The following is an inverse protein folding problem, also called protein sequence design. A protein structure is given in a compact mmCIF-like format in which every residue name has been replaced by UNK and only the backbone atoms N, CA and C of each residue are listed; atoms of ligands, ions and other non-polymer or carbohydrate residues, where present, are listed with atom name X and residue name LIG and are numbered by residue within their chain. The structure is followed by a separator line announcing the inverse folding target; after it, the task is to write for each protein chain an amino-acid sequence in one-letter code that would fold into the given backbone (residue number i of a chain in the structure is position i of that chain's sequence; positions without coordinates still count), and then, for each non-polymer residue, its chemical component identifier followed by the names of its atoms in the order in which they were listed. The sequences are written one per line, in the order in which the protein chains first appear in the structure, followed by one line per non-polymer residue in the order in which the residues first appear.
data_IF_825085864970
#
_entry.id   IF_825085864970
#
_cell.length_a   1.000
_cell.length_b   1.000
_cell.length_c   1.000
_cell.angle_alpha   90.00
_cell.angle_beta   90.00
_cell.angle_gamma   90.00
#
_symmetry.space_group_name_H-M   'P 1'
#
loop_
_entity.id
_entity.type
_entity.pdbx_description
1 polymer ?
#
# COMPACT_ATOMS: atom_id res chain seq x y z
N UNK A 1 24.94 1.21 2.43
CA UNK A 1 24.83 2.12 3.44
C UNK A 1 23.60 2.29 3.74
N UNK A 2 22.55 2.36 4.05
CA UNK A 2 20.88 3.11 3.97
C UNK A 2 20.72 3.06 4.90
N UNK A 3 20.13 4.63 4.77
CA UNK A 3 19.15 4.99 5.80
C UNK A 3 17.69 4.60 5.90
N UNK A 4 16.81 4.51 6.26
CA UNK A 4 15.43 4.05 6.37
C UNK A 4 14.75 5.06 7.02
N UNK A 5 14.16 5.83 6.66
CA UNK A 5 13.32 7.02 6.29
C UNK A 5 11.76 6.73 6.80
N UNK A 6 10.85 6.85 7.61
CA UNK A 6 9.61 6.39 7.86
C UNK A 6 8.76 7.27 9.06
N UNK A 7 7.77 7.93 7.46
CA UNK A 7 6.95 9.12 8.30
C UNK A 7 6.17 8.27 10.02
N UNK A 8 6.01 9.13 11.10
CA UNK A 8 5.53 8.56 12.28
C UNK A 8 3.77 8.73 11.70
N UNK A 9 3.40 7.61 12.08
CA UNK A 9 1.75 7.52 12.17
C UNK A 9 1.47 8.29 11.44
N UNK A 10 1.75 8.27 9.88
CA UNK A 10 1.54 9.02 8.57
C UNK A 10 -0.04 9.39 8.31
N UNK A 11 -1.00 8.44 7.76
CA UNK A 11 -2.11 8.95 7.29
C UNK A 11 -2.61 9.72 8.80
N UNK A 12 -2.32 9.44 10.03
CA UNK A 12 -3.51 10.36 11.15
C UNK A 12 -2.48 11.86 10.94
N UNK A 13 -0.93 11.78 10.99
CA UNK A 13 0.21 13.40 11.27
C UNK A 13 -0.79 13.96 9.94
N UNK A 14 -0.82 13.33 8.73
CA UNK A 14 -1.54 14.53 7.55
C UNK A 14 -2.71 15.16 7.72
N UNK A 15 -3.75 14.08 8.46
CA UNK A 15 -4.89 14.95 8.85
C UNK A 15 -4.35 16.50 10.12
N UNK A 16 -3.73 16.31 10.66
CA UNK A 16 -3.22 17.09 11.75
C UNK A 16 -2.11 18.35 11.40
N UNK A 17 -1.79 18.02 10.16
CA UNK A 17 -0.78 19.45 9.50
C UNK A 17 -1.91 20.27 9.17
N UNK A 18 -2.84 20.10 8.63
CA UNK A 18 -4.17 21.15 8.45
C UNK A 18 -5.19 21.64 9.71
N UNK A 19 -4.76 20.91 10.79
CA UNK A 19 -5.97 21.28 11.49
C UNK A 19 -5.33 21.21 13.02
N UNK A 20 -4.46 22.12 13.11
CA UNK A 20 -3.71 22.86 14.39
C UNK A 20 -4.81 22.76 16.06
N UNK A 21 -5.73 22.33 15.89
CA UNK A 21 -6.51 22.35 16.84
C UNK A 21 -6.89 20.61 17.25
N UNK A 22 -6.27 19.92 16.62
CA UNK A 22 -6.25 18.24 16.68
C UNK A 22 -4.59 18.18 17.14
N UNK A 23 -4.01 18.91 17.64
CA UNK A 23 -2.45 19.04 18.29
C UNK A 23 -2.74 18.33 19.80
N UNK A 24 -1.86 16.97 19.90
CA UNK A 24 -2.23 16.77 21.33
C UNK A 24 -3.94 15.67 21.08
N UNK A 25 -4.38 15.45 20.67
CA UNK A 25 -5.70 14.83 20.17
C UNK A 25 -5.23 13.61 19.83
N UNK A 26 -6.48 12.88 20.02
CA UNK A 26 -6.13 11.31 19.86
C UNK A 26 -7.16 11.53 19.08
N UNK A 27 -6.64 10.91 17.27
CA UNK A 27 -6.87 10.64 16.21
C UNK A 27 -6.86 9.57 15.39
N UNK A 28 -7.66 8.86 14.72
CA UNK A 28 -7.31 7.44 14.22
C UNK A 28 -8.22 8.24 12.23
N UNK A 29 -7.95 6.95 11.50
CA UNK A 29 -7.86 7.07 9.88
C UNK A 29 -8.56 5.59 10.13
N UNK A 30 -9.75 5.58 9.03
CA UNK A 30 -10.34 4.78 8.94
C UNK A 30 -10.21 3.91 7.18
N UNK A 31 -10.20 2.32 7.70
CA UNK A 31 -10.21 2.09 6.07
C UNK A 31 -11.53 2.29 5.29
N UNK A 32 -11.45 1.58 3.97
CA UNK A 32 -12.74 2.16 3.02
C UNK A 32 -13.50 1.79 3.93
N UNK A 33 -14.78 2.34 3.15
CA UNK A 33 -15.89 1.95 3.99
C UNK A 33 -16.12 2.12 5.61
N UNK A 34 -15.23 3.36 5.95
CA UNK A 34 -14.96 3.60 7.64
C UNK A 34 -14.99 2.48 8.27
N UNK A 35 -14.41 0.97 7.97
CA UNK A 35 -14.73 -0.08 8.51
C UNK A 35 -13.79 -0.22 9.16
N UNK A 36 -12.70 -0.44 9.56
CA UNK A 36 -11.66 -0.10 10.82
C UNK A 36 -10.41 0.66 10.46
N UNK A 37 -9.88 1.14 11.78
CA UNK A 37 -8.85 1.84 12.16
C UNK A 37 -7.26 0.98 11.29
N UNK A 38 -7.00 1.99 10.88
CA UNK A 38 -5.51 1.78 9.69
C UNK A 38 -4.71 2.48 10.49
N UNK A 39 -4.95 3.89 10.79
CA UNK A 39 -3.71 4.75 11.35
C UNK A 39 -4.08 5.25 12.19
N UNK A 40 -3.21 5.44 14.01
CA UNK A 40 -3.43 5.68 14.98
C UNK A 40 -2.35 6.77 15.41
N UNK A 41 -2.95 8.09 15.69
CA UNK A 41 -1.90 8.88 16.44
C UNK A 41 -1.17 8.52 17.70
N UNK A 42 -0.37 9.08 18.18
CA UNK A 42 0.56 8.57 19.19
C UNK A 42 -0.50 9.08 20.65
N UNK A 43 -1.32 10.08 20.70
CA UNK A 43 -2.58 9.89 22.19
C UNK A 43 -3.82 9.08 21.98
N UNK A 44 -3.58 8.18 20.36
CA UNK A 44 -4.68 6.94 20.20
C UNK A 44 -4.45 5.93 20.40
N UNK A 45 -2.76 5.82 20.19
CA UNK A 45 -2.55 4.23 20.58
C UNK A 45 -2.09 4.52 22.32
N UNK A 46 -2.03 5.20 23.03
CA UNK A 46 -1.70 6.08 24.25
C UNK A 46 -3.48 5.35 25.35
N UNK A 47 -4.42 5.43 24.07
CA UNK A 47 -5.48 4.83 24.67
C UNK A 47 -6.17 3.56 24.29
N UNK A 48 -4.91 2.76 24.21
CA UNK A 48 -4.96 1.23 23.83
C UNK A 48 -5.39 1.16 22.51
N UNK A 49 -6.12 1.88 21.30
CA UNK A 49 -6.54 2.41 20.22
C UNK A 49 -5.34 1.57 19.01
N UNK A 50 -5.65 0.23 18.55
CA UNK A 50 -5.20 -0.76 17.21
C UNK A 50 -5.59 -0.53 16.24
N UNK A 51 -4.58 -0.93 15.17
CA UNK A 51 -4.58 -0.96 13.49
C UNK A 51 -5.61 -2.50 13.57
N UNK A 52 -6.51 -2.04 12.90
CA UNK A 52 -7.55 -3.85 12.70
C UNK A 52 -8.65 -3.68 13.52
N UNK A 53 -8.83 -2.41 14.46
CA UNK A 53 -10.02 -2.76 15.47
C UNK A 53 -11.31 -1.93 14.44
N UNK A 54 -12.56 -3.24 14.25
CA UNK A 54 -13.55 -2.58 13.80
C UNK A 54 -14.41 -1.01 14.40
N UNK A 55 -14.56 -0.40 12.94
CA UNK A 55 -15.17 1.10 13.86
C UNK A 55 -16.31 0.42 14.42
N UNK A 56 -17.49 0.18 13.92
CA UNK A 56 -18.44 0.10 14.22
C UNK A 56 -19.16 -0.73 15.83
N UNK A 57 -17.47 -1.26 16.29
CA UNK A 57 -17.86 -1.61 17.76
C UNK A 57 -17.45 -0.76 18.22
N UNK A 58 -16.60 -0.01 18.16
CA UNK A 58 -15.87 1.03 18.91
C UNK A 58 -16.12 2.78 19.10
N UNK A 59 -16.96 2.79 18.29
CA UNK A 59 -17.97 4.07 17.92
C UNK A 59 -18.44 4.97 19.36
N UNK A 60 -19.39 4.23 19.80
CA UNK A 60 -19.08 4.71 21.45
C UNK A 60 -18.09 4.95 22.03
N UNK A 61 -16.89 4.04 22.44
CA UNK A 61 -15.82 4.44 23.02
C UNK A 61 -14.73 5.86 22.77
N UNK A 62 -14.67 5.62 20.87
CA UNK A 62 -14.14 6.86 20.70
C UNK A 62 -15.12 8.48 20.72
N UNK A 63 -16.55 8.30 20.75
CA UNK A 63 -16.99 9.27 21.23
C UNK A 63 -16.53 9.64 22.39
N UNK A 64 -16.53 8.70 23.64
CA UNK A 64 -16.68 9.49 24.94
C UNK A 64 -15.03 9.69 25.18
N UNK A 65 -14.04 9.36 24.36
CA UNK A 65 -12.83 9.39 24.62
C UNK A 65 -12.19 10.79 24.05
N UNK A 66 -13.22 11.27 22.94
CA UNK A 66 -13.04 12.43 21.90
C UNK A 66 -11.66 12.17 21.28
N UNK A 67 -11.97 10.65 21.03
CA UNK A 67 -11.30 10.54 19.56
C UNK A 67 -11.82 10.96 17.90
N UNK A 68 -10.95 11.72 17.46
CA UNK A 68 -11.22 12.05 16.06
C UNK A 68 -10.87 11.09 14.90
N UNK A 69 -12.42 10.61 13.95
CA UNK A 69 -11.85 9.78 13.32
C UNK A 69 -12.01 10.52 11.59
N UNK A 70 -10.86 10.13 10.72
CA UNK A 70 -11.00 10.13 9.58
C UNK A 70 -11.44 9.20 8.40
N UNK A 71 -12.31 9.74 7.69
CA UNK A 71 -12.23 8.53 6.10
C UNK A 71 -10.84 8.30 5.30
N UNK A 72 -10.30 7.11 5.19
CA UNK A 72 -8.64 7.74 4.12
C UNK A 72 -9.02 8.89 3.27
N UNK A 73 -8.48 9.93 3.11
CA UNK A 73 -7.93 10.58 2.24
C UNK A 73 -7.08 10.66 1.54
N UNK A 74 -7.18 9.39 0.53
CA UNK A 74 -5.78 8.77 -0.47
C UNK A 74 -4.91 10.12 -1.34
N UNK A 75 -5.85 10.90 -1.34
CA UNK A 75 -5.44 11.96 -2.99
C UNK A 75 -4.46 12.78 -1.48
N UNK A 76 -4.71 13.22 -0.75
CA UNK A 76 -4.10 13.97 0.36
C UNK A 76 -2.41 13.13 0.31
N UNK A 77 -2.49 12.03 1.31
CA UNK A 77 -1.74 11.30 1.66
C UNK A 77 -0.76 11.32 0.21
N UNK A 78 -1.27 10.86 -0.67
CA UNK A 78 -0.06 10.41 -1.83
C UNK A 78 0.52 11.63 -2.07
N UNK A 79 -0.12 13.03 -1.81
CA UNK A 79 0.74 14.45 -2.26
C UNK A 79 1.78 14.68 -1.23
N UNK A 80 1.47 14.25 0.21
CA UNK A 80 2.28 14.67 1.64
C UNK A 80 3.25 13.49 1.45
N UNK A 81 2.95 12.38 0.92
CA UNK A 81 4.22 11.27 0.51
C UNK A 81 4.96 12.18 -0.65
N UNK A 82 4.18 12.54 -1.59
CA UNK A 82 5.08 13.01 -2.78
C UNK A 82 6.37 13.84 -2.30
N UNK A 83 5.35 15.15 -1.39
CA UNK A 83 6.52 16.18 -0.86
C UNK A 83 7.79 15.63 0.15
N UNK A 84 7.37 14.50 0.97
CA UNK A 84 8.48 13.79 2.12
C UNK A 84 9.41 13.63 0.89
N UNK A 85 9.09 12.66 -0.29
CA UNK A 85 10.10 11.76 -1.31
C UNK A 85 10.95 12.60 -1.77
N UNK A 86 10.24 13.81 -2.45
CA UNK A 86 11.48 14.52 -2.98
C UNK A 86 12.40 15.66 -1.81
N UNK A 87 11.78 15.83 -0.57
CA UNK A 87 12.42 16.46 -0.18
C UNK A 87 14.08 15.22 0.57
N UNK A 88 13.34 14.52 0.43
CA UNK A 88 14.59 13.14 0.78
C UNK A 88 15.58 13.02 -0.79
N UNK A 89 15.00 12.78 -1.81
CA UNK A 89 16.16 13.01 -2.68
C UNK A 89 16.73 13.85 -3.43
N UNK A 90 16.40 15.24 -2.49
CA UNK A 90 17.24 16.21 -2.90
C UNK A 90 18.58 16.44 -1.73
N UNK A 91 18.36 15.40 -0.90
CA UNK A 91 19.27 15.37 0.64
C UNK A 91 19.99 14.15 0.09
N UNK A 92 20.05 13.15 -0.77
CA UNK A 92 21.01 11.96 -0.61
C UNK A 92 20.55 11.78 -2.20
N UNK A 93 22.13 10.93 -2.42
CA UNK A 93 22.28 10.35 -3.84
C UNK A 93 21.31 9.80 -4.74
N UNK A 94 20.52 9.23 -4.02
CA UNK A 94 19.56 7.60 -4.35
C UNK A 94 18.30 7.48 -3.41
N UNK A 95 17.12 7.56 -3.77
CA UNK A 95 16.09 6.65 -2.57
C UNK A 95 15.17 5.79 -3.14
N UNK A 96 15.43 4.83 -3.08
CA UNK A 96 13.94 3.54 -3.06
C UNK A 96 12.52 3.94 -2.48
N UNK A 97 11.44 4.82 -2.92
CA UNK A 97 10.45 4.90 -2.16
C UNK A 97 9.97 3.47 -2.08
N UNK A 98 9.74 3.03 -0.94
CA UNK A 98 9.71 1.26 -0.97
C UNK A 98 7.84 1.75 -0.26
N UNK A 99 7.01 2.37 0.48
CA UNK A 99 5.60 2.34 0.47
C UNK A 99 5.60 4.13 0.54
N UNK A 100 4.30 4.10 0.79
CA UNK A 100 3.81 5.29 0.64
C UNK A 100 4.30 6.15 1.78
N UNK A 101 4.93 5.89 2.61
CA UNK A 101 5.62 6.68 3.80
C UNK A 101 6.87 6.13 4.55
N UNK A 102 7.23 5.36 4.09
CA UNK A 102 9.00 4.98 3.87
C UNK A 102 9.49 4.91 2.75
N UNK A 103 11.04 5.35 2.96
CA UNK A 103 11.75 4.92 1.88
C UNK A 103 13.20 5.46 2.28
N UNK A 104 13.96 4.40 1.19
CA UNK A 104 15.29 3.98 2.03
C UNK A 104 16.49 5.12 1.14
N UNK A 105 17.20 5.28 1.44
CA UNK A 105 17.93 6.12 1.09
C UNK A 105 19.51 5.44 1.62
N UNK A 106 20.23 5.92 0.19
CA UNK A 106 21.48 5.38 -0.05
C UNK A 106 22.36 6.45 0.28
N UNK A 107 23.53 6.22 1.55
CA UNK A 107 24.11 7.02 1.73
C UNK A 107 25.83 6.57 1.91
N UNK A 108 25.69 5.49 0.71
CA UNK A 108 27.32 5.42 0.51
C UNK A 108 28.11 6.68 0.02
N UNK A 109 29.10 6.95 0.50
CA UNK A 109 30.13 7.80 0.34
C UNK A 109 29.96 8.79 1.27
N UNK A 110 28.37 8.94 2.03
CA UNK A 110 28.10 10.56 3.44
C UNK A 110 28.71 9.89 3.92
N UNK A 111 29.13 8.94 4.79
CA UNK A 111 30.05 8.52 5.96
C UNK A 111 30.99 9.31 5.90
N UNK A 112 32.07 9.43 4.83
CA UNK A 112 33.28 9.97 4.57
C UNK A 112 33.34 11.46 4.96
N UNK A 113 32.21 12.06 4.82
CA UNK A 113 32.39 13.29 4.90
C UNK A 113 31.43 13.47 6.21
N UNK A 114 30.69 13.62 6.63
CA UNK A 114 29.90 13.59 8.07
C UNK A 114 29.90 12.53 8.72
N UNK A 115 29.41 13.00 10.22
CA UNK A 115 28.48 12.38 10.89
C UNK A 115 27.04 11.50 10.90
N UNK A 116 27.04 10.08 10.71
CA UNK A 116 25.41 9.47 9.90
C UNK A 116 24.73 9.91 10.75
N UNK A 117 24.93 9.75 12.24
CA UNK A 117 23.94 10.27 12.91
C UNK A 117 23.21 11.78 13.12
N UNK A 118 24.52 12.45 12.95
CA UNK A 118 23.52 13.86 12.76
C UNK A 118 22.98 14.55 11.29
N UNK A 119 23.49 13.85 10.40
CA UNK A 119 22.76 13.35 9.35
C UNK A 119 21.44 13.15 9.11
N UNK A 120 21.31 12.29 10.25
CA UNK A 120 19.93 11.22 10.57
C UNK A 120 19.21 12.54 11.02
N UNK A 121 19.99 13.72 11.89
CA UNK A 121 18.70 14.37 12.38
C UNK A 121 18.77 15.73 11.42
N UNK A 122 19.43 16.02 10.63
CA UNK A 122 19.54 16.59 9.43
C UNK A 122 18.38 16.40 8.32
N UNK A 123 18.64 14.87 8.35
CA UNK A 123 17.17 14.39 7.71
C UNK A 123 15.40 14.80 8.29
N UNK A 124 15.73 14.32 9.36
CA UNK A 124 14.19 15.01 10.55
C UNK A 124 14.10 16.42 10.36
N UNK A 125 14.94 17.17 10.59
CA UNK A 125 14.93 18.48 10.93
C UNK A 125 13.81 19.23 9.50
N UNK A 126 14.48 18.82 8.26
CA UNK A 126 14.06 19.04 6.78
C UNK A 126 13.15 18.61 6.94
N UNK A 127 12.93 17.14 6.59
CA UNK A 127 11.03 16.27 6.41
C UNK A 127 10.33 17.64 7.07
N UNK A 128 10.60 17.81 8.24
CA UNK A 128 9.95 18.67 9.64
C UNK A 128 9.38 19.76 8.99
N UNK A 129 10.52 20.63 8.69
CA UNK A 129 10.21 21.92 8.03
C UNK A 129 9.85 22.10 6.94
N UNK A 130 9.97 21.61 5.98
CA UNK A 130 9.19 21.31 4.81
C UNK A 130 7.81 20.65 4.68
N UNK A 131 7.11 20.02 5.50
CA UNK A 131 6.24 19.08 5.24
C UNK A 131 5.11 19.00 6.28
N UNK A 132 5.90 19.70 7.83
CA UNK A 132 5.22 19.47 9.12
C UNK A 132 5.30 18.17 9.41
N UNK A 133 5.86 17.04 8.77
CA UNK A 133 5.90 15.70 8.80
C UNK A 133 6.81 15.56 10.20
N UNK A 134 6.76 14.25 10.91
CA UNK A 134 7.84 14.08 11.53
C UNK A 134 8.04 12.49 11.31
N UNK A 135 9.63 12.47 11.13
CA UNK A 135 10.15 11.08 10.18
C UNK A 135 11.00 10.36 11.45
N UNK A 136 10.96 8.86 11.53
CA UNK A 136 12.19 8.03 12.22
C UNK A 136 13.23 7.62 10.83
N UNK A 137 14.41 7.89 11.62
CA UNK A 137 15.38 7.46 11.12
C UNK A 137 16.56 6.46 11.31
N UNK A 138 16.41 5.53 10.71
CA UNK A 138 17.11 4.23 10.81
C UNK A 138 18.21 3.66 10.00
N UNK A 139 19.36 3.82 10.56
CA UNK A 139 20.85 3.52 9.34
C UNK A 139 21.58 2.68 9.71
N UNK A 140 21.70 1.68 8.91
CA UNK A 140 22.78 0.30 9.01
C UNK A 140 22.98 -0.03 7.69
N UNK A 141 24.02 -1.14 7.55
CA UNK A 141 24.71 -1.55 6.01
C UNK A 141 23.35 -2.02 5.17
N UNK A 142 22.74 -3.09 5.87
CA UNK A 142 21.54 -3.40 5.10
C UNK A 142 20.23 -2.99 5.47
N UNK A 143 19.27 -3.24 4.49
CA UNK A 143 18.07 -2.80 4.43
C UNK A 143 17.35 -3.55 6.05
N UNK A 144 17.34 -4.54 6.34
CA UNK A 144 16.76 -5.45 7.17
C UNK A 144 17.51 -4.86 8.69
N UNK A 145 18.77 -4.38 8.59
CA UNK A 145 19.14 -3.86 10.11
C UNK A 145 18.81 -2.29 9.96
N UNK A 146 18.63 -1.55 8.94
CA UNK A 146 18.19 -0.53 8.91
C UNK A 146 16.41 -0.02 9.30
N UNK A 147 15.52 -1.15 8.78
CA UNK A 147 14.31 -1.48 9.40
C UNK A 147 14.70 -1.71 11.18
N UNK A 148 15.04 -2.55 11.50
CA UNK A 148 15.51 -2.35 12.83
C UNK A 148 15.76 -1.21 13.73
N UNK A 149 16.70 -0.64 13.07
CA UNK A 149 17.56 0.57 13.36
C UNK A 149 16.21 1.62 13.51
N UNK A 150 15.35 1.55 12.63
CA UNK A 150 13.99 2.78 12.19
C UNK A 150 13.13 2.44 13.23
N UNK A 151 12.63 0.94 13.60
CA UNK A 151 11.70 0.76 14.72
C UNK A 151 12.56 0.72 16.27
N UNK A 152 14.04 0.46 16.61
CA UNK A 152 14.34 0.70 17.87
C UNK A 152 14.09 2.75 18.03
N UNK A 153 14.24 3.37 16.74
CA UNK A 153 14.51 4.74 16.71
C UNK A 153 12.87 5.33 17.34
N UNK A 154 11.88 4.59 16.93
CA UNK A 154 10.31 4.73 16.99
C UNK A 154 9.79 4.44 18.42
N UNK A 155 10.63 3.09 18.38
CA UNK A 155 10.14 2.11 19.96
C UNK A 155 10.71 3.35 21.31
N UNK A 156 11.78 3.71 21.62
CA UNK A 156 12.56 4.65 21.93
C UNK A 156 12.77 5.83 21.48
N UNK A 157 11.82 6.56 21.11
CA UNK A 157 12.17 7.87 20.36
C UNK A 157 12.87 9.20 21.65
N UNK A 158 11.97 9.14 22.71
CA UNK A 158 12.92 10.05 23.51
C UNK A 158 14.57 9.65 23.96
N UNK A 159 15.12 8.24 23.57
CA UNK A 159 16.12 8.10 24.38
C UNK A 159 17.14 8.30 22.88
N UNK A 160 16.56 8.67 22.00
CA UNK A 160 17.17 8.40 20.58
C UNK A 160 17.02 9.20 19.61
N UNK A 161 16.29 10.07 20.08
CA UNK A 161 15.54 11.68 19.60
C UNK A 161 15.13 11.17 17.77
N UNK A 162 14.67 10.18 17.40
CA UNK A 162 13.95 8.88 16.64
C UNK A 162 15.45 8.67 15.59
N UNK A 163 16.35 9.06 15.70
CA UNK A 163 18.00 8.47 15.44
C UNK A 163 18.35 7.21 15.53
N UNK A 164 18.57 6.42 14.89
CA UNK A 164 19.33 5.17 15.44
C UNK A 164 20.15 4.83 14.44
N UNK A 165 21.47 5.26 14.45
CA UNK A 165 22.84 4.55 13.13
C UNK A 165 23.66 2.95 14.08
N UNK A 166 23.28 2.11 13.35
CA UNK A 166 23.89 0.88 13.36
C UNK A 166 25.39 0.48 12.97
N UNK A 167 26.18 1.53 12.49
CA UNK A 167 27.19 1.09 11.59
C UNK A 167 28.55 0.76 12.98
N UNK A 168 27.88 1.03 14.11
CA UNK A 168 28.95 0.06 15.74
C UNK A 168 28.65 -1.57 15.54
N UNK A 169 29.21 -2.44 15.20
CA UNK A 169 28.77 -3.84 15.02
C UNK A 169 28.21 -3.94 17.01
N UNK A 170 28.61 -3.37 18.11
CA UNK A 170 28.24 -3.92 19.32
C UNK A 170 27.18 -3.01 19.65
N UNK A 171 27.03 -2.01 18.94
CA UNK A 171 25.50 -1.26 19.09
C UNK A 171 24.60 -2.38 18.11
N UNK A 172 25.35 -2.50 17.36
CA UNK A 172 23.83 -3.61 16.29
C UNK A 172 23.64 -4.92 17.04
N UNK A 173 24.42 -5.78 17.82
CA UNK A 173 24.64 -7.35 18.71
C UNK A 173 23.93 -6.61 19.81
N UNK A 174 23.85 -5.18 20.36
CA UNK A 174 22.87 -4.97 22.18
C UNK A 174 21.33 -5.03 21.54
N UNK A 175 21.26 -4.30 19.77
CA UNK A 175 20.02 -4.12 19.93
C UNK A 175 18.93 -5.51 19.01
N UNK A 176 19.89 -6.37 18.21
CA UNK A 176 19.39 -7.34 17.90
C UNK A 176 19.36 -8.34 19.21
N UNK A 177 19.78 -7.87 20.15
CA UNK A 177 19.16 -8.89 21.53
C UNK A 177 17.98 -8.76 21.97
N UNK A 178 18.14 -7.31 22.01
CA UNK A 178 16.42 -7.12 22.14
C UNK A 178 15.11 -6.74 21.96
N UNK A 179 15.18 -7.34 20.30
CA UNK A 179 14.25 -7.57 19.09
C UNK A 179 13.70 -8.94 19.36
N UNK A 180 12.71 -8.87 19.57
CA UNK A 180 11.92 -10.33 19.28
C UNK A 180 11.83 -10.39 17.77
N UNK A 181 11.84 -12.06 17.39
CA UNK A 181 11.75 -12.45 16.29
C UNK A 181 10.91 -11.79 15.28
N UNK A 182 10.07 -12.05 15.83
CA UNK A 182 8.55 -11.61 15.34
C UNK A 182 8.48 -10.40 14.30
N UNK A 183 9.99 -9.36 15.16
CA UNK A 183 9.24 -7.69 15.19
C UNK A 183 10.51 -7.68 13.61
N UNK A 184 11.32 -8.73 13.48
CA UNK A 184 12.14 -9.03 12.10
C UNK A 184 11.61 -8.77 11.14
N UNK A 185 12.05 -7.63 10.44
CA UNK A 185 11.42 -7.57 8.77
C UNK A 185 11.14 -8.73 8.19
N UNK A 186 10.11 -9.32 7.58
CA UNK A 186 9.94 -10.60 6.78
C UNK A 186 9.64 -11.44 7.60
N UNK A 187 9.53 -11.77 8.93
CA UNK A 187 9.33 -13.08 9.64
C UNK A 187 7.68 -12.51 10.15
N UNK A 188 6.59 -13.37 9.74
CA UNK A 188 5.73 -13.66 9.75
C UNK A 188 4.89 -14.26 10.80
N UNK A 189 3.67 -14.29 11.26
CA UNK A 189 3.06 -15.28 13.02
C UNK A 189 3.10 -16.61 12.60
N UNK A 190 3.34 -17.23 11.11
CA UNK A 190 3.93 -18.95 10.98
C UNK A 190 4.99 -18.98 11.05
N UNK A 191 5.94 -17.99 10.78
CA UNK A 191 7.37 -18.15 10.37
C UNK A 191 8.28 -18.01 12.19
N UNK A 192 7.92 -17.08 12.91
CA UNK A 192 8.14 -17.04 14.51
C UNK A 192 7.45 -17.89 15.28
N UNK A 193 6.30 -18.53 14.49
CA UNK A 193 6.00 -19.83 15.71
C UNK A 193 6.85 -20.27 15.46
N UNK A 194 7.70 -21.07 14.62
CA UNK A 194 8.00 -21.92 14.28
C UNK A 194 9.59 -21.86 14.28
N UNK A 195 10.02 -20.64 14.78
CA UNK A 195 11.74 -20.09 14.99
C UNK A 195 11.31 -20.27 16.49
N UNK A 196 10.47 -19.93 17.63
CA UNK A 196 10.23 -20.05 18.81
C UNK A 196 10.13 -20.83 19.08
N UNK A 197 9.64 -22.45 18.28
CA UNK A 197 9.64 -23.65 19.20
C UNK A 197 11.03 -23.77 18.37
N UNK A 198 12.09 -23.98 17.85
CA UNK A 198 13.15 -24.12 17.51
C UNK A 198 14.02 -23.28 18.63
N UNK A 199 13.86 -22.17 19.86
CA UNK A 199 14.28 -21.39 20.97
C UNK A 199 14.74 -20.27 20.23
N UNK A 200 14.80 -20.33 18.64
CA UNK A 200 15.23 -18.58 18.37
C UNK A 200 13.95 -17.55 18.60
N UNK A 201 14.36 -17.00 19.34
CA UNK A 201 13.29 -15.88 20.50
C UNK A 201 13.50 -14.28 19.75
N UNK A 202 15.26 -14.05 19.61
CA UNK A 202 15.43 -12.69 19.31
C UNK A 202 16.07 -12.94 17.82
N UNK A 203 16.18 -11.30 17.18
CA UNK A 203 16.65 -11.38 16.07
C UNK A 203 18.27 -11.76 16.22
N UNK A 204 18.95 -11.55 17.39
CA UNK A 204 20.51 -11.99 17.75
C UNK A 204 20.48 -13.36 17.88
N UNK A 205 19.55 -14.02 17.97
CA UNK A 205 19.65 -15.73 18.19
C UNK A 205 19.08 -16.29 16.39
N UNK A 206 18.16 -15.06 15.77
CA UNK A 206 18.18 -15.76 14.15
C UNK A 206 19.15 -15.65 13.15
N UNK A 207 20.17 -14.28 13.64
CA UNK A 207 21.55 -13.82 13.08
C UNK A 207 22.66 -15.09 12.98
N UNK A 208 22.45 -16.11 14.42
CA UNK A 208 23.75 -16.71 14.92
C UNK A 208 23.48 -17.96 14.06
N UNK A 209 21.87 -18.20 13.49
CA UNK A 209 21.79 -19.34 13.05
C UNK A 209 22.48 -19.83 11.71
N UNK A 210 22.75 -20.91 11.49
CA UNK A 210 23.59 -21.68 9.89
C UNK A 210 22.61 -21.26 9.10
N UNK A 211 23.20 -20.84 8.30
CA UNK A 211 22.53 -20.20 6.51
C UNK A 211 22.10 -21.55 6.22
N UNK A 212 22.30 -22.38 6.32
CA UNK A 212 22.07 -24.08 5.62
C UNK A 212 21.07 -24.69 6.11
N UNK A 213 20.66 -24.51 8.08
CA UNK A 213 19.78 -24.78 8.61
C UNK A 213 18.34 -23.90 8.04
N UNK A 214 18.97 -22.86 7.96
CA UNK A 214 17.33 -21.23 7.85
C UNK A 214 16.91 -22.15 6.18
N UNK A 215 17.92 -22.26 5.63
CA UNK A 215 17.02 -22.43 4.09
C UNK A 215 16.51 -23.60 3.85
N UNK A 216 17.14 -24.85 4.52
CA UNK A 216 16.43 -26.39 4.52
C UNK A 216 15.34 -26.40 5.37
N UNK A 217 15.12 -25.54 6.25
CA UNK A 217 13.86 -25.76 6.84
C UNK A 217 13.04 -24.54 6.83
N UNK A 218 12.53 -23.37 6.15
CA UNK A 218 12.20 -22.09 5.90
C UNK A 218 12.28 -21.82 4.40
N UNK A 219 13.03 -20.85 3.79
CA UNK A 219 13.45 -20.68 2.30
C UNK A 219 14.72 -19.85 2.20
N UNK A 220 14.56 -19.70 1.14
CA UNK A 220 15.73 -18.51 0.57
C UNK A 220 15.37 -17.19 1.20
N UNK A 221 14.32 -17.09 0.92
CA UNK A 221 14.06 -15.54 1.50
C UNK A 221 14.33 -15.23 3.33
N UNK A 222 14.13 -16.05 3.73
CA UNK A 222 14.44 -15.96 5.48
C UNK A 222 16.09 -16.10 5.90
N UNK A 223 17.03 -17.22 4.92
CA UNK A 223 18.24 -16.85 4.78
C UNK A 223 18.64 -15.71 4.50
N UNK A 224 18.30 -15.24 3.23
CA UNK A 224 18.59 -13.74 2.54
C UNK A 224 18.57 -12.97 4.12
N UNK A 225 17.41 -12.89 5.13
CA UNK A 225 17.54 -11.84 6.10
C UNK A 225 18.15 -12.21 7.11
N UNK A 226 18.63 -13.71 7.35
CA UNK A 226 20.04 -14.15 8.52
C UNK A 226 20.83 -13.04 8.35
N UNK A 227 20.79 -13.19 6.32
CA UNK A 227 22.65 -12.62 5.99
C UNK A 227 23.04 -10.92 6.43
N UNK A 228 21.40 -10.67 6.01
CA UNK A 228 21.38 -9.22 6.27
C UNK A 228 21.51 -8.65 7.67
N UNK A 229 21.02 -9.32 8.92
CA UNK A 229 21.35 -9.43 10.04
C UNK A 229 22.39 -9.26 10.20
N UNK A 230 23.37 -10.06 10.41
CA UNK A 230 24.72 -10.06 9.99
C UNK A 230 25.82 -8.92 9.73
N UNK A 231 25.05 -8.00 8.83
CA UNK A 231 25.30 -6.67 7.76
C UNK A 231 25.88 -7.19 6.32
N UNK A 232 25.19 -8.41 5.81
CA UNK A 232 26.08 -8.70 4.28
C UNK A 232 24.59 -8.20 3.52
N UNK A 233 24.71 -7.55 2.47
CA UNK A 233 24.15 -7.15 1.62
C UNK A 233 23.09 -8.16 0.82
N UNK A 234 22.02 -8.11 0.95
CA UNK A 234 21.29 -9.28 0.19
C UNK A 234 20.11 -8.34 -0.30
N UNK A 235 19.89 -7.20 -0.44
CA UNK A 235 19.02 -6.42 -1.07
C UNK A 235 19.90 -5.23 -1.63
N UNK A 236 19.98 -4.54 -2.60
CA UNK A 236 20.08 -3.88 -3.04
C UNK A 236 19.00 -2.71 -3.50
N UNK A 237 19.17 -1.69 -3.82
CA UNK A 237 17.86 -0.18 -3.67
C UNK A 237 18.05 -0.60 -5.36
N UNK A 238 16.62 -0.24 -4.92
CA UNK A 238 15.65 -0.57 -6.20
C UNK A 238 14.98 0.78 -6.99
N UNK A 239 16.02 1.28 -7.56
CA UNK A 239 15.81 2.64 -8.03
C UNK A 239 14.44 2.65 -8.85
N UNK A 240 13.95 1.90 -9.48
CA UNK A 240 13.05 1.88 -10.55
C UNK A 240 12.08 0.83 -10.36
N UNK A 241 10.61 0.71 -9.99
CA UNK A 241 9.78 -0.19 -9.60
C UNK A 241 10.08 -1.05 -10.90
N UNK A 242 10.06 -2.50 -10.69
CA UNK A 242 9.60 -3.89 -11.41
C UNK A 242 8.56 -3.64 -12.42
N UNK A 243 8.39 -4.19 -13.26
CA UNK A 243 7.46 -3.88 -14.25
C UNK A 243 6.19 -4.51 -14.23
N UNK A 244 4.82 -4.51 -13.76
CA UNK A 244 4.41 -4.98 -12.87
C UNK A 244 3.71 -5.87 -13.86
N UNK A 245 3.21 -7.29 -12.89
CA UNK A 245 2.76 -8.42 -13.75
C UNK A 245 1.75 -9.05 -13.25
N UNK A 246 0.81 -8.19 -12.22
CA UNK A 246 -0.34 -8.20 -12.44
C UNK A 246 -1.09 -7.22 -12.24
N UNK A 247 -2.31 -6.20 -12.51
CA UNK A 247 -3.09 -5.24 -11.79
C UNK A 247 -4.46 -5.57 -11.43
N UNK A 248 -4.95 -5.53 -10.24
CA UNK A 248 -6.03 -6.02 -9.52
C UNK A 248 -6.64 -4.25 -9.26
N UNK A 249 -7.80 -4.52 -9.68
CA UNK A 249 -9.12 -3.54 -9.45
C UNK A 249 -9.94 -4.01 -9.09
N UNK A 250 -10.53 -3.80 -7.16
CA UNK A 250 -11.32 -4.53 -6.49
C UNK A 250 -11.75 -3.50 -5.29
N UNK A 251 -13.51 -3.44 -5.40
CA UNK A 251 -13.75 -2.94 -4.06
C UNK A 251 -14.58 -3.81 -2.95
N UNK A 252 -14.21 -3.21 -1.74
CA UNK A 252 -15.83 -3.60 -0.78
C UNK A 252 -16.36 -2.72 -0.75
N UNK A 253 -17.87 -2.93 -1.11
CA UNK A 253 -19.04 -2.38 -1.31
C UNK A 253 -19.23 -1.33 0.01
N UNK A 254 -20.21 -0.30 -0.01
CA UNK A 254 -20.36 0.48 0.93
C UNK A 254 -22.17 -0.43 0.82
N UNK A 255 -22.44 -0.56 0.32
CA UNK A 255 -23.57 -2.25 0.90
C UNK A 255 -23.50 -3.00 0.43
N UNK A 256 -24.20 -3.78 0.49
CA UNK A 256 -23.98 -5.25 0.34
C UNK A 256 -24.89 -5.37 -1.47
N UNK A 257 -24.62 -5.61 -2.29
CA UNK A 257 -25.48 -6.00 -3.52
C UNK A 257 -25.68 -6.95 -3.69
N UNK A 258 -26.72 -7.64 -3.96
CA UNK A 258 -28.09 -8.76 -4.36
C UNK A 258 -28.08 -8.65 -5.77
N UNK A 259 -28.42 -7.21 -6.34
CA UNK A 259 -28.81 -7.49 -7.79
C UNK A 259 -27.40 -7.55 -8.58
N UNK A 260 -28.09 -8.57 -9.56
CA UNK A 260 -26.94 -8.76 -10.97
C UNK A 260 -26.15 -7.57 -11.59
N UNK A 261 -27.50 -6.92 -11.61
CA UNK A 261 -27.23 -5.51 -12.64
C UNK A 261 -26.29 -4.53 -11.75
N UNK A 262 -26.83 -4.58 -10.66
CA UNK A 262 -25.57 -3.60 -9.93
C UNK A 262 -23.85 -4.42 -9.82
N UNK A 263 -23.95 -5.66 -9.65
CA UNK A 263 -23.26 -6.21 -9.76
C UNK A 263 -22.21 -6.34 -10.76
N UNK A 264 -23.17 -6.22 -12.33
CA UNK A 264 -22.21 -6.06 -13.67
C UNK A 264 -21.77 -4.77 -14.36
N UNK A 265 -22.34 -3.39 -13.23
CA UNK A 265 -21.59 -2.11 -12.90
C UNK A 265 -20.77 -1.98 -12.28
N UNK A 266 -20.40 -2.79 -11.05
CA UNK A 266 -19.29 -2.95 -10.21
C UNK A 266 -18.01 -3.21 -11.03
N UNK A 267 -18.07 -4.31 -11.81
CA UNK A 267 -16.99 -5.35 -12.85
C UNK A 267 -17.01 -4.33 -13.87
N UNK A 268 -18.04 -3.48 -14.77
CA UNK A 268 -17.38 -3.14 -15.81
C UNK A 268 -16.52 -1.73 -14.92
N UNK A 269 -16.66 -0.96 -14.35
CA UNK A 269 -15.90 0.26 -13.34
C UNK A 269 -14.48 -0.64 -13.04
N UNK A 270 -14.70 -1.44 -12.73
CA UNK A 270 -13.41 -2.09 -12.18
C UNK A 270 -12.86 -2.46 -13.22
N UNK A 271 -13.35 -3.44 -14.20
CA UNK A 271 -12.65 -3.70 -15.51
C UNK A 271 -12.05 -2.42 -16.65
N UNK A 272 -12.93 -1.37 -16.78
CA UNK A 272 -12.32 0.06 -17.19
C UNK A 272 -10.90 0.91 -16.39
N UNK A 273 -11.62 0.62 -15.20
CA UNK A 273 -10.33 0.98 -14.24
C UNK A 273 -8.85 0.20 -13.85
N UNK A 274 -9.45 -0.94 -14.34
CA UNK A 274 -8.10 -1.80 -14.84
C UNK A 274 -7.23 -1.65 -15.94
N UNK A 275 -7.76 -1.64 -16.81
CA UNK A 275 -7.64 -0.96 -18.22
C UNK A 275 -6.71 0.09 -18.24
N UNK A 276 -7.01 1.34 -18.00
CA UNK A 276 -6.51 2.64 -17.74
C UNK A 276 -5.25 2.13 -17.33
N UNK A 277 -5.15 1.47 -16.27
CA UNK A 277 -4.16 1.34 -15.29
C UNK A 277 -3.04 0.41 -16.49
N UNK A 278 -3.69 -0.47 -17.52
CA UNK A 278 -2.58 -1.31 -18.07
C UNK A 278 -2.03 -0.42 -19.04
N UNK A 279 -2.50 0.73 -19.74
CA UNK A 279 -2.74 1.08 -21.04
C UNK A 279 -1.46 2.23 -20.10
N UNK A 280 -1.48 2.74 -18.77
CA UNK A 280 -0.65 3.79 -18.10
C UNK A 280 0.81 2.69 -17.69
N UNK A 281 0.81 1.57 -17.54
CA UNK A 281 2.07 0.93 -17.82
C UNK A 281 2.63 0.48 -18.84
N UNK A 282 1.89 0.62 -20.33
CA UNK A 282 2.33 0.65 -21.71
C UNK A 282 2.13 -0.76 -22.05
N UNK A 283 1.58 -1.74 -21.51
CA UNK A 283 1.03 -3.12 -21.46
C UNK A 283 -0.06 -3.69 -21.91
N UNK A 284 -0.19 -4.85 -22.60
CA UNK A 284 -1.17 -5.42 -23.29
C UNK A 284 -1.28 -6.49 -21.83
N UNK A 285 -2.78 -6.63 -21.85
CA UNK A 285 -2.93 -8.11 -21.23
C UNK A 285 -3.36 -9.47 -21.87
N UNK A 286 -3.21 -10.48 -21.44
CA UNK A 286 -4.27 -11.77 -22.65
C UNK A 286 -5.19 -12.38 -21.09
N UNK A 287 -4.76 -12.65 -19.87
CA UNK A 287 -5.57 -12.89 -18.93
C UNK A 287 -6.28 -12.20 -18.18
N UNK A 288 -7.67 -11.98 -17.74
CA UNK A 288 -8.59 -11.66 -17.33
C UNK A 288 -9.47 -12.81 -16.28
N UNK A 289 -9.68 -12.27 -14.84
CA UNK A 289 -10.32 -12.72 -14.38
C UNK A 289 -11.18 -11.98 -13.38
N UNK A 290 -12.30 -12.69 -13.22
CA UNK A 290 -13.41 -11.83 -12.52
C UNK A 290 -14.16 -12.82 -10.79
N UNK A 291 -13.86 -11.97 -9.59
CA UNK A 291 -14.28 -12.85 -8.82
C UNK A 291 -15.11 -12.05 -7.62
N UNK A 292 -15.87 -12.41 -7.00
CA UNK A 292 -17.01 -12.18 -6.01
C UNK A 292 -16.93 -12.72 -4.76
N UNK A 293 -17.09 -12.11 -3.20
CA UNK A 293 -17.50 -12.36 -2.62
C UNK A 293 -18.42 -12.24 -1.37
N UNK A 294 -19.04 -12.71 -0.35
CA UNK A 294 -19.67 -12.33 0.61
C UNK A 294 -18.82 -12.29 2.10
N UNK A 295 -19.51 -11.66 3.04
CA UNK A 295 -18.77 -11.32 3.79
C UNK A 295 -18.51 -12.73 4.76
N UNK A 296 -16.77 -13.27 5.23
CA UNK A 296 -16.34 -14.35 6.30
C UNK A 296 -16.81 -14.09 7.52
N UNK A 297 -17.10 -12.45 8.32
CA UNK A 297 -18.05 -12.15 9.42
C UNK A 297 -19.52 -12.35 9.72
N UNK A 298 -20.02 -12.43 7.87
CA UNK A 298 -21.56 -12.65 8.59
C UNK A 298 -21.78 -14.10 9.27
N UNK A 299 -22.46 -13.69 10.53
CA UNK A 299 -23.20 -14.99 11.24
C UNK A 299 -24.13 -15.95 10.64
N UNK A 300 -24.98 -15.16 9.87
CA UNK A 300 -26.39 -15.89 9.74
C UNK A 300 -26.63 -15.82 8.30
N UNK A 301 -25.38 -15.95 7.30
CA UNK A 301 -25.28 -15.88 5.74
C UNK A 301 -24.33 -16.53 5.59
N UNK A 302 -24.76 -17.70 4.58
CA UNK A 302 -23.76 -18.56 4.01
C UNK A 302 -22.39 -17.92 3.49
N UNK A 303 -21.08 -18.33 3.53
CA UNK A 303 -20.23 -18.25 3.12
C UNK A 303 -19.93 -18.59 1.66
N UNK A 304 -20.12 -17.10 0.38
CA UNK A 304 -19.82 -17.76 -1.17
C UNK A 304 -18.51 -16.89 -1.50
N UNK A 305 -17.50 -17.79 -2.21
CA UNK A 305 -16.21 -16.80 -2.69
C UNK A 305 -16.22 -17.60 -4.17
N UNK A 306 -15.81 -16.86 -5.18
CA UNK A 306 -15.49 -17.69 -6.07
C UNK A 306 -14.89 -16.81 -7.32
N UNK A 307 -14.26 -17.73 -8.14
CA UNK A 307 -13.43 -16.29 -9.45
C UNK A 307 -13.72 -17.34 -10.77
N UNK A 308 -13.80 -16.45 -12.06
CA UNK A 308 -13.66 -17.30 -12.97
C UNK A 308 -12.78 -16.43 -13.54
N UNK A 309 -11.89 -16.84 -15.09
CA UNK A 309 -10.92 -16.51 -15.58
C UNK A 309 -11.11 -16.77 -17.15
N UNK A 310 -10.75 -15.94 -18.07
CA UNK A 310 -10.55 -16.74 -19.51
C UNK A 310 -8.88 -15.85 -19.81
N UNK A 311 -8.55 -16.50 -20.84
CA UNK A 311 -7.47 -16.05 -21.32
C UNK A 311 -7.61 -15.85 -23.09
N UNK A 312 -7.36 -14.48 -23.16
CA UNK A 312 -7.46 -14.36 -24.63
C UNK A 312 -6.43 -14.99 -25.79
N UNK A 313 -7.03 -14.83 -26.81
CA UNK A 313 -6.02 -15.75 -28.14
C UNK A 313 -5.27 -14.34 -28.30
N UNK A 314 -5.27 -13.07 -28.43
CA UNK A 314 -4.54 -11.84 -28.77
C UNK A 314 -4.89 -11.44 -27.25
N UNK A 315 -3.74 -10.78 -26.83
CA UNK A 315 -3.26 -10.02 -26.15
C UNK A 315 -4.18 -8.08 -26.13
N UNK A 316 -4.93 -7.42 -25.46
CA UNK A 316 -5.80 -6.41 -25.24
C UNK A 316 -5.12 -5.49 -23.97
N UNK A 317 -5.54 -4.04 -24.93
CA UNK A 317 -5.36 -2.71 -23.69
C UNK A 317 -7.09 -1.94 -23.89
N UNK A 318 -7.54 -2.52 -24.79
CA UNK A 318 -9.08 -2.13 -25.20
C UNK A 318 -9.86 -2.14 -23.97
N UNK A 319 -10.35 -1.18 -23.20
CA UNK A 319 -11.20 -1.37 -22.27
C UNK A 319 -12.53 -2.27 -22.74
N UNK A 320 -13.20 -2.25 -23.54
CA UNK A 320 -14.15 -3.12 -24.03
C UNK A 320 -13.68 -4.47 -24.13
N UNK A 321 -12.79 -5.05 -24.71
CA UNK A 321 -12.47 -6.05 -24.42
C UNK A 321 -12.30 -6.53 -23.29
N UNK A 322 -11.53 -6.16 -22.49
CA UNK A 322 -11.42 -6.44 -20.95
C UNK A 322 -12.18 -6.61 -19.90
N UNK A 323 -13.34 -5.23 -20.71
CA UNK A 323 -14.63 -5.36 -20.05
C UNK A 323 -16.10 -6.61 -20.54
N UNK A 324 -15.82 -6.96 -21.82
CA UNK A 324 -16.38 -8.09 -21.60
C UNK A 324 -16.13 -9.48 -21.52
N UNK A 325 -14.76 -9.63 -21.51
CA UNK A 325 -14.03 -10.85 -20.34
C UNK A 325 -14.66 -10.98 -19.52
N UNK A 326 -14.47 -9.59 -18.64
CA UNK A 326 -14.33 -9.97 -17.25
C UNK A 326 -16.04 -10.05 -16.82
N UNK A 327 -17.59 -9.33 -17.56
CA UNK A 327 -18.28 -9.52 -17.40
C UNK A 327 -19.16 -11.53 -17.71
N UNK A 328 -18.20 -11.63 -18.86
CA UNK A 328 -18.29 -13.14 -19.39
C UNK A 328 -17.85 -13.85 -17.96
N UNK A 329 -16.88 -13.97 -17.45
CA UNK A 329 -16.19 -14.19 -15.79
C UNK A 329 -17.28 -13.99 -14.75
N UNK A 330 -18.38 -12.72 -14.91
CA UNK A 330 -18.95 -12.63 -14.09
C UNK A 330 -20.04 -13.50 -14.07
N UNK A 331 -20.67 -13.63 -15.31
CA UNK A 331 -21.64 -15.06 -15.75
C UNK A 331 -21.67 -16.27 -15.02
N UNK A 332 -20.60 -16.39 -15.30
CA UNK A 332 -20.03 -17.83 -14.94
C UNK A 332 -20.12 -18.31 -12.88
N UNK A 333 -19.91 -17.14 -12.29
CA UNK A 333 -20.10 -16.98 -10.98
C UNK A 333 -21.12 -16.41 -9.89
N UNK A 334 -21.74 -15.98 -10.99
CA UNK A 334 -22.63 -15.06 -10.13
C UNK A 334 -23.81 -16.26 -9.76
N UNK A 335 -24.31 -15.94 -8.59
CA UNK A 335 -25.38 -16.68 -7.92
C UNK A 335 -26.72 -16.30 -6.99
N UNK A 336 -27.85 -16.23 -7.50
CA UNK A 336 -28.54 -15.62 -6.60
C UNK A 336 -29.24 -15.88 -5.60
N UNK A 337 -29.21 -14.83 -4.65
CA UNK A 337 -29.44 -15.40 -3.03
C UNK A 337 -28.42 -15.18 -2.24
N UNK A 338 -27.31 -14.54 -2.55
CA UNK A 338 -26.07 -14.04 -1.80
C UNK A 338 -26.31 -12.98 -1.55
N UNK A 339 -25.46 -11.95 -0.52
CA UNK A 339 -25.30 -10.45 -0.24
C UNK A 339 -23.75 -10.44 -0.47
N UNK A 340 -23.35 -9.94 -1.39
CA UNK A 340 -21.83 -9.63 -2.01
C UNK A 340 -21.43 -8.44 -1.12
N UNK A 341 -19.97 -8.49 -0.48
CA UNK A 341 -19.72 -7.88 -0.18
C UNK A 341 -18.38 -7.31 -1.09
N UNK A 342 -17.66 -8.31 -1.53
CA UNK A 342 -16.38 -7.54 -2.57
C UNK A 342 -16.31 -8.13 -3.63
N UNK A 343 -16.29 -7.23 -4.58
CA UNK A 343 -15.73 -8.07 -6.33
C UNK A 343 -14.45 -7.16 -6.78
N UNK A 344 -13.89 -8.10 -7.85
CA UNK A 344 -13.10 -7.18 -8.71
C UNK A 344 -12.48 -8.21 -9.73
N UNK A 345 -11.57 -7.44 -10.80
CA UNK A 345 -11.04 -7.55 -11.82
C UNK A 345 -9.43 -7.69 -11.79
N UNK A 346 -9.02 -9.39 -11.77
CA UNK A 346 -7.47 -8.83 -12.05
C UNK A 346 -6.86 -9.36 -13.55
N UNK A 347 -5.86 -8.65 -13.88
CA UNK A 347 -5.41 -8.56 -15.04
C UNK A 347 -3.89 -9.00 -14.78
N UNK A 348 -3.39 -10.24 -15.83
CA UNK A 348 -2.46 -10.61 -15.80
C UNK A 348 -1.70 -11.09 -17.24
N UNK A 349 -1.02 -12.20 -17.70
CA UNK A 349 0.02 -12.52 -18.68
C UNK A 349 -0.32 -11.22 -19.34
N UNK A 350 1.22 -10.51 -18.83
CA UNK A 350 1.33 -9.08 -19.75
C UNK A 350 2.71 -8.93 -20.83
N UNK A 351 1.77 -8.26 -21.65
CA UNK A 351 3.01 -8.05 -23.11
C UNK A 351 3.41 -6.32 -23.23
N UNK A 352 4.90 -6.38 -23.69
CA UNK A 352 5.19 -5.04 -23.99
C UNK A 352 4.62 -4.70 -25.22
N UNK A 353 4.39 -3.61 -25.43
CA UNK A 353 3.90 -3.13 -27.02
C UNK A 353 4.83 -3.74 -27.89
N UNK A 354 4.19 -3.57 -29.19
CA UNK A 354 4.71 -4.48 -30.28
C UNK A 354 4.93 -5.75 -30.41
N UNK A 355 4.69 -7.05 -29.00
CA UNK A 355 5.33 -8.45 -28.97
C UNK A 355 4.24 -8.96 -28.92
N UNK A 356 2.97 -8.54 -29.43
CA UNK A 356 1.40 -9.05 -29.43
C UNK A 356 1.69 -9.94 -31.18
N UNK A 357 1.87 -11.08 -30.32
CA UNK A 357 1.31 -11.51 -32.32
C UNK A 357 0.19 -12.34 -32.68
N UNK A 358 -0.70 -11.43 -33.46
CA UNK A 358 -2.04 -11.58 -34.23
C UNK A 358 -2.25 -13.13 -34.66
N UNK A 359 -3.27 -13.65 -34.12
CA UNK A 359 -4.18 -14.37 -34.52
C UNK A 359 -4.83 -14.75 -35.68
N UNK A 360 -4.64 -15.26 -37.29
CA UNK A 360 -4.92 -14.94 -37.89
C UNK A 360 -6.82 -15.50 -37.85
N UNK A 361 -7.06 -16.18 -37.32
CA UNK A 361 -8.40 -16.80 -36.79
C UNK A 361 -9.09 -16.23 -35.62
N UNK A 362 -8.67 -15.14 -34.80
CA UNK A 362 -9.47 -14.75 -33.49
C UNK A 362 -10.38 -13.07 -33.86
N UNK A 363 -11.76 -13.36 -33.81
CA UNK A 363 -12.64 -12.98 -34.08
C UNK A 363 -12.70 -11.43 -33.52
N UNK A 364 -11.37 -11.21 -32.37
CA UNK A 364 -11.35 -10.16 -31.62
C UNK A 364 -9.70 -9.47 -31.93
N UNK A 365 -9.47 -9.93 -32.54
CA UNK A 365 -8.49 -8.91 -33.66
C UNK A 365 -8.56 -7.47 -33.48
N UNK A 366 -7.52 -7.25 -33.34
CA UNK A 366 -7.74 -5.09 -32.88
C UNK A 366 -8.27 -4.26 -33.83
N UNK A 367 -9.55 -3.66 -33.52
CA UNK A 367 -9.94 -3.05 -33.73
C UNK A 367 -9.50 -2.16 -34.34
N UNK A 368 -9.42 -1.46 -35.54
CA UNK A 368 -8.60 -0.24 -36.38
C UNK A 368 -9.48 0.80 -35.85
N UNK A 369 -8.31 1.88 -35.52
CA UNK A 369 -8.39 2.49 -34.69
C UNK A 369 -8.37 2.95 -32.51
N UNK A 370 -8.45 1.47 -32.27
CA UNK A 370 -8.40 1.04 -30.84
C UNK A 370 -7.49 1.90 -30.03
N UNK A 371 -6.38 1.77 -30.35
CA UNK A 371 -5.77 2.32 -29.42
C UNK A 371 -5.60 3.59 -29.37
N UNK A 372 -5.93 4.51 -30.54
CA UNK A 372 -6.30 6.08 -30.36
C UNK A 372 -7.75 6.69 -30.17
N UNK A 373 -8.85 5.62 -29.64
CA UNK A 373 -9.78 5.85 -28.66
C UNK A 373 -9.73 5.75 -27.61
N UNK A 374 -8.76 4.94 -26.88
CA UNK A 374 -8.61 4.23 -25.95
C UNK A 374 -7.47 5.78 -25.26
N UNK A 375 -6.21 6.22 -26.51
CA UNK A 375 -5.92 7.42 -25.49
C UNK A 375 -6.79 8.85 -25.70
N UNK A 376 -7.34 8.91 -26.31
CA UNK A 376 -8.46 10.13 -26.02
C UNK A 376 -9.36 10.05 -25.03
N UNK A 377 -9.56 8.61 -24.75
CA UNK A 377 -10.48 8.51 -23.36
C UNK A 377 -9.91 8.84 -22.53
N UNK A 378 -8.52 8.00 -22.11
CA UNK A 378 -7.57 8.80 -21.42
C UNK A 378 -7.54 9.61 -21.01
N UNK A 379 -7.38 10.28 -22.14
CA UNK A 379 -6.61 12.26 -21.95
C UNK A 379 -7.70 13.22 -21.55
N UNK A 380 -8.91 12.25 -22.25
CA UNK A 380 -10.04 13.60 -21.77
C UNK A 380 -10.29 13.55 -19.86
N UNK A 381 -10.49 12.06 -19.37
CA UNK A 381 -10.33 11.93 -18.34
C UNK A 381 -9.09 12.66 -17.75
N UNK A 382 -8.25 12.23 -18.18
CA UNK A 382 -7.25 13.17 -17.06
C UNK A 382 -7.16 14.30 -17.16
N UNK A 383 -7.57 15.00 -18.05
CA UNK A 383 -7.63 16.79 -18.44
C UNK A 383 -9.01 17.34 -17.91
N UNK A 384 -10.43 16.38 -17.43
CA UNK A 384 -11.46 17.39 -17.26
C UNK A 384 -11.84 17.06 -15.56
N UNK A 385 -11.49 15.41 -15.62
CA UNK A 385 -11.70 15.02 -14.54
C UNK A 385 -11.82 13.27 -13.92
N UNK A 386 -11.51 12.65 -13.46
CA UNK A 386 -11.73 10.69 -14.01
C UNK A 386 -13.41 10.81 -14.21
N UNK A 387 -13.61 9.99 -15.25
CA UNK A 387 -15.16 9.44 -15.08
C UNK A 387 -15.87 10.64 -16.13
N UNK A 388 -15.43 11.88 -16.46
CA UNK A 388 -16.01 12.59 -17.59
C UNK A 388 -16.74 11.87 -18.59
N UNK A 389 -15.96 10.57 -19.43
CA UNK A 389 -16.60 9.55 -20.13
C UNK A 389 -15.88 8.64 -19.36
N UNK A 390 -16.99 7.59 -19.52
CA UNK A 390 -17.40 6.31 -19.16
C UNK A 390 -18.44 5.90 -20.42
N UNK A 391 -18.27 4.20 -19.72
CA UNK A 391 -18.81 3.03 -20.85
C UNK A 391 -19.78 3.11 -20.31
N UNK A 392 -21.16 2.92 -21.12
CA UNK A 392 -23.01 3.25 -20.52
C UNK A 392 -22.88 2.11 -19.07
N UNK A 393 -22.51 0.94 -19.65
CA UNK A 393 -22.48 -0.39 -18.66
C UNK A 393 -22.05 -0.03 -17.28
N UNK A 394 -21.20 0.97 -16.88
CA UNK A 394 -21.11 1.05 -15.75
C UNK A 394 -22.36 1.83 -14.97
N UNK A 395 -22.95 2.13 -15.51
CA UNK A 395 -24.35 3.05 -14.95
C UNK A 395 -24.26 4.07 -14.34
N UNK A 396 -25.21 4.95 -13.87
CA UNK A 396 -25.34 6.55 -13.82
C UNK A 396 -25.19 6.93 -12.11
N UNK A 397 -25.67 5.95 -11.36
CA UNK A 397 -25.82 5.61 -9.89
C UNK A 397 -25.10 4.44 -9.03
N UNK A 398 -24.00 4.98 -8.52
CA UNK A 398 -23.46 3.71 -7.80
C UNK A 398 -23.73 3.48 -6.80
N UNK A 399 -24.47 3.03 -6.38
CA UNK A 399 -25.49 2.40 -4.66
C UNK A 399 -24.14 1.63 -4.36
N UNK A 400 -23.77 0.99 -4.70
CA UNK A 400 -22.28 -0.09 -4.30
C UNK A 400 -20.66 0.84 -3.73
N UNK A 401 -21.27 2.21 -4.36
CA UNK A 401 -19.84 2.81 -3.99
C UNK A 401 -19.51 2.87 -2.85
N UNK A 402 -18.31 3.24 -2.26
CA UNK A 402 -17.45 3.03 -1.21
C UNK A 402 -17.79 4.65 0.13
N UNK A 403 -18.15 3.87 0.90
CA UNK A 403 -18.64 4.91 1.66
C UNK A 403 -17.29 5.42 2.99
N UNK A 404 -17.63 6.84 2.62
CA UNK A 404 -16.53 8.00 2.79
C UNK A 404 -16.98 9.38 4.05
N UNK A 405 -17.83 9.09 5.02
CA UNK A 405 -18.73 9.96 5.63
C UNK A 405 -17.73 10.81 6.31
N UNK A 406 -16.56 10.75 6.87
CA UNK A 406 -15.84 11.33 7.63
C UNK A 406 -14.40 12.02 6.89
N UNK A 407 -14.73 12.51 5.02
CA UNK A 407 -13.46 12.58 4.35
C UNK A 407 -13.11 14.12 5.21
N UNK A 408 -11.98 14.12 5.39
CA UNK A 408 -11.21 15.47 5.48
C UNK A 408 -11.14 16.27 4.10
N UNK A 409 -10.71 17.95 3.78
CA UNK A 409 -10.97 18.41 2.65
C UNK A 409 -9.69 18.09 2.02
N UNK A 410 -9.53 18.07 1.12
CA UNK A 410 -8.35 18.21 -0.28
C UNK A 410 -7.27 19.06 0.16
N UNK A 411 -6.98 19.66 0.88
CA UNK A 411 -6.40 20.55 1.02
C UNK A 411 -5.32 21.06 0.27
N UNK A 412 -4.01 20.29 -0.24
CA UNK A 412 -3.49 20.05 -1.22
C UNK A 412 -3.35 20.06 -2.66
N UNK A 413 -4.75 19.16 -3.03
CA UNK A 413 -5.17 18.67 -4.14
C UNK A 413 -6.46 18.91 -5.13
N UNK A 414 -6.96 20.08 -4.42
CA UNK A 414 -8.01 20.95 -4.70
C UNK A 414 -8.14 22.08 -4.11
N UNK A 415 -8.23 23.09 -5.14
CA UNK A 415 -8.64 24.32 -5.10
C UNK A 415 -9.57 24.84 -4.75
N UNK A 416 -10.73 24.24 -4.61
CA UNK A 416 -11.91 24.67 -3.54
C UNK A 416 -11.99 24.09 -2.09
N UNK A 417 -11.26 23.90 -2.02
CA UNK A 417 -10.76 22.48 -0.40
C UNK A 417 -9.74 23.62 0.32
N UNK A 418 -9.27 24.55 -0.34
CA UNK A 418 -8.30 25.57 0.70
C UNK A 418 -8.91 25.93 1.42
N UNK A 419 -8.26 26.40 2.69
CA UNK A 419 -8.68 26.95 4.07
C UNK A 419 -8.96 28.58 3.60
N UNK A 420 -9.79 29.07 3.81
CA UNK A 420 -10.52 30.68 4.07
C UNK A 420 -9.73 30.94 5.05
N UNK A 421 -8.97 32.37 5.06
CA UNK A 421 -8.78 33.04 6.07
C UNK A 421 -9.56 34.29 6.06
N UNK A 422 -10.46 34.36 7.76
CA UNK A 422 -11.74 35.14 7.36
C UNK A 422 -10.78 36.65 7.93
#
# INVERSE_FOLDING_TARGET
MFALCDVNSFYASCETVFRPDLCGRPVVVLSNNDGCVIACSAEAKQLGIAAGEPYFKQKERFRRSGVVCFSSNYELYADMSNRVMTTLEEMVPRVEIYSIDEAFCDLTGVRNCRDLTDFGHEIRATVLKRTHLTVGVGIAQTKTLAKLANHAAKKWQRQTDGVVDLSNIDRQRRLLALIPVEDVWGVGRRISKKLNALGIKTALDLSEQSTWIIRKHFNVVLERTVRELRGEPCLELEEFAPAKQEIVCSRSFGERVTDYEEMRQAVYSYAARAAEKLRGEHQYCRFISTFVKTSPFALNEPYYGNSAAVTLLTPTQDSRDIINAAVKCLDKIWRDGHRYQKAGVMLGDFFSQGVAQLNLFDDNAPRAGSAKLMEVLDHLNAKVGKGTLYFAGQGMSQQWAMKREMLSPRYTTRYSDLLRVK
#
